data_IF_951119498959
#
_entry.id   IF_951119498959
#
_cell.length_a   1.000
_cell.length_b   1.000
_cell.length_c   1.000
_cell.angle_alpha   90.00
_cell.angle_beta   90.00
_cell.angle_gamma   90.00
#
_symmetry.space_group_name_H-M   'P 1'
#
loop_
_entity.id
_entity.type
_entity.pdbx_description
1 polymer ?
#
# COMPACT_ATOMS: atom_id res chain seq x y z
N UNK A 1 -33.46 48.76 14.94
CA UNK A 1 -32.91 47.55 14.02
C UNK A 1 -31.69 46.54 13.55
N UNK A 2 -31.06 45.53 14.04
CA UNK A 2 -30.33 44.88 13.41
C UNK A 2 -28.75 45.16 13.90
N UNK A 3 -28.08 44.78 15.28
CA UNK A 3 -26.90 44.62 15.82
C UNK A 3 -26.61 42.90 15.94
N UNK A 4 -27.99 41.97 16.34
CA UNK A 4 -28.10 41.08 16.81
C UNK A 4 -27.75 40.07 15.16
N UNK A 5 -28.11 40.44 13.74
CA UNK A 5 -27.95 40.10 12.78
C UNK A 5 -26.13 40.39 12.32
N UNK A 6 -25.54 40.35 12.86
CA UNK A 6 -24.23 40.74 12.24
C UNK A 6 -23.19 39.32 13.08
N UNK A 7 -23.30 38.93 14.55
CA UNK A 7 -22.16 38.45 15.36
C UNK A 7 -22.64 36.84 14.84
N UNK A 8 -24.39 36.53 14.73
CA UNK A 8 -24.58 35.35 14.01
C UNK A 8 -24.29 34.31 12.98
N UNK A 9 -24.16 35.99 11.89
CA UNK A 9 -23.15 34.95 10.43
C UNK A 9 -21.50 35.36 10.89
N UNK A 10 -21.38 35.79 11.19
CA UNK A 10 -19.36 35.46 11.91
C UNK A 10 -19.53 34.56 12.66
N UNK A 11 -19.88 33.96 13.56
CA UNK A 11 -20.23 32.60 14.40
C UNK A 11 -20.25 31.04 13.44
N UNK A 12 -20.87 31.68 12.32
CA UNK A 12 -21.75 30.48 11.35
C UNK A 12 -20.27 30.71 10.20
N UNK A 13 -19.87 31.73 9.53
CA UNK A 13 -18.57 32.10 8.93
C UNK A 13 -17.84 30.89 9.72
N UNK A 14 -16.94 31.73 10.32
CA UNK A 14 -16.01 30.49 11.08
C UNK A 14 -16.56 29.24 11.55
N UNK A 15 -17.52 28.47 12.09
CA UNK A 15 -17.79 26.94 11.92
C UNK A 15 -17.66 26.31 10.69
N UNK A 16 -18.24 27.29 9.39
CA UNK A 16 -17.83 26.92 8.57
C UNK A 16 -16.75 26.70 7.87
N UNK A 17 -15.66 27.49 7.81
CA UNK A 17 -14.20 27.35 7.88
C UNK A 17 -13.57 26.77 8.59
N UNK A 18 -13.54 26.03 10.00
CA UNK A 18 -13.82 25.32 10.93
C UNK A 18 -13.62 23.48 10.40
N UNK A 19 -14.82 23.44 9.79
CA UNK A 19 -15.81 22.57 9.57
C UNK A 19 -14.64 21.91 8.01
N UNK A 20 -14.76 23.11 6.94
CA UNK A 20 -14.01 23.15 6.40
C UNK A 20 -12.72 22.66 6.24
N UNK A 21 -11.98 23.32 7.05
CA UNK A 21 -10.67 23.16 6.94
C UNK A 21 -10.58 21.44 8.01
N UNK A 22 -11.28 21.25 9.21
CA UNK A 22 -10.99 20.16 9.38
C UNK A 22 -11.70 18.53 9.02
N UNK A 23 -11.65 18.61 7.48
CA UNK A 23 -12.16 17.35 6.68
C UNK A 23 -11.47 17.84 5.01
N UNK A 24 -10.59 18.41 5.17
CA UNK A 24 -9.99 18.74 3.94
C UNK A 24 -8.31 18.14 4.01
N UNK A 25 -7.77 17.96 5.12
CA UNK A 25 -6.43 17.64 5.53
C UNK A 25 -5.93 16.10 5.33
N UNK A 26 -6.99 15.45 5.10
CA UNK A 26 -6.45 13.90 5.16
C UNK A 26 -6.60 13.06 3.82
N UNK A 27 -7.73 14.14 2.89
CA UNK A 27 -8.19 13.33 1.66
C UNK A 27 -7.83 14.20 0.52
N UNK A 28 -6.96 14.80 0.29
CA UNK A 28 -6.02 16.14 -0.54
C UNK A 28 -4.94 15.96 -0.67
N UNK A 29 -3.99 15.08 0.12
CA UNK A 29 -2.21 14.78 0.38
C UNK A 29 -2.14 13.92 -1.06
N UNK A 30 -2.78 13.06 -1.43
CA UNK A 30 -1.99 11.55 -2.05
C UNK A 30 -1.67 11.54 -3.77
N UNK A 31 -1.30 12.62 -4.41
CA UNK A 31 -1.16 12.75 -5.99
C UNK A 31 0.30 12.33 -6.02
N UNK A 32 0.93 11.74 -5.27
CA UNK A 32 2.47 11.71 -5.82
C UNK A 32 3.25 10.55 -5.33
N UNK A 33 2.25 9.26 -5.63
CA UNK A 33 2.74 8.10 -5.41
C UNK A 33 3.59 7.75 -6.20
N UNK A 34 5.18 7.21 -6.41
CA UNK A 34 5.75 6.93 -7.26
C UNK A 34 5.88 5.37 -6.89
N UNK A 35 5.96 4.60 -7.57
CA UNK A 35 6.40 2.85 -7.80
C UNK A 35 7.31 2.74 -8.16
N UNK A 36 8.55 1.77 -7.57
CA UNK A 36 9.28 0.60 -8.21
C UNK A 36 8.61 -0.43 -8.02
N UNK A 37 9.30 -1.50 -9.21
CA UNK A 37 8.64 -3.16 -9.29
C UNK A 37 10.38 -3.53 -9.43
N UNK A 38 10.62 -4.72 -8.12
CA UNK A 38 11.94 -5.37 -8.45
C UNK A 38 11.53 -7.05 -8.68
N UNK A 39 12.55 -7.92 -9.50
CA UNK A 39 12.18 -9.05 -9.22
C UNK A 39 13.44 -9.61 -8.48
N UNK A 40 12.91 -10.70 -7.52
CA UNK A 40 14.26 -10.86 -6.38
C UNK A 40 13.89 -12.31 -5.75
N UNK A 41 15.07 -12.84 -6.27
CA UNK A 41 14.91 -14.42 -5.34
C UNK A 41 13.60 -14.53 -4.33
N UNK A 42 13.32 -15.34 -4.67
CA UNK A 42 12.15 -16.65 -3.95
C UNK A 42 12.74 -16.77 -2.61
N UNK A 43 12.54 -16.49 -1.34
CA UNK A 43 12.78 -17.09 -0.03
C UNK A 43 12.05 -18.70 0.07
N UNK A 44 13.19 -19.43 -0.18
CA UNK A 44 13.19 -21.31 0.20
C UNK A 44 11.86 -21.61 -0.28
N UNK A 45 12.08 -22.90 -1.61
CA UNK A 45 11.37 -23.65 -2.00
C UNK A 45 10.65 -22.94 -3.46
N UNK A 46 10.77 -23.44 -4.50
CA UNK A 46 9.81 -22.92 -5.40
C UNK A 46 8.34 -22.90 -4.94
N UNK A 47 7.54 -22.03 -5.10
CA UNK A 47 6.10 -21.95 -4.01
C UNK A 47 5.20 -20.96 -5.04
N UNK A 48 5.75 -20.07 -6.21
CA UNK A 48 5.24 -18.93 -6.82
C UNK A 48 4.11 -19.49 -7.91
N UNK A 49 3.31 -20.05 -7.64
CA UNK A 49 1.84 -20.70 -8.60
C UNK A 49 2.33 -19.64 -9.80
N UNK A 50 2.85 -20.19 -10.93
CA UNK A 50 3.22 -19.69 -12.07
C UNK A 50 2.02 -20.99 -13.21
N UNK A 51 1.79 -20.19 -14.53
CA UNK A 51 1.42 -18.75 -14.37
C UNK A 51 0.55 -18.21 -13.30
N UNK A 52 0.51 -16.97 -12.77
CA UNK A 52 -0.71 -16.09 -11.77
C UNK A 52 -2.04 -15.74 -12.36
N UNK A 53 -2.47 -16.74 -12.11
CA UNK A 53 -4.20 -16.70 -12.19
C UNK A 53 -5.11 -16.32 -11.45
N UNK A 54 -6.35 -15.74 -12.23
CA UNK A 54 -7.25 -15.73 -10.92
C UNK A 54 -7.55 -14.13 -10.12
N UNK A 55 -5.80 -13.69 -10.87
CA UNK A 55 -5.78 -11.78 -10.03
C UNK A 55 -6.39 -10.95 -11.20
N UNK A 56 -7.66 -10.62 -10.76
CA UNK A 56 -8.29 -9.43 -11.94
C UNK A 56 -7.78 -7.99 -11.06
N UNK A 57 -7.80 -7.15 -12.39
CA UNK A 57 -7.03 -5.93 -12.34
C UNK A 57 -7.52 -5.10 -11.89
N UNK A 58 -8.88 -4.99 -11.99
CA UNK A 58 -10.04 -3.84 -10.90
C UNK A 58 -10.07 -4.27 -9.29
N UNK A 59 -10.14 -5.74 -9.07
CA UNK A 59 -9.83 -6.10 -8.06
C UNK A 59 -8.42 -5.61 -7.18
N UNK A 60 -7.30 -6.29 -7.68
CA UNK A 60 -6.09 -5.59 -7.11
C UNK A 60 -6.07 -4.26 -7.40
N UNK A 61 -6.50 -3.42 -8.28
CA UNK A 61 -6.57 -1.79 -7.71
C UNK A 61 -7.51 -1.29 -6.45
N UNK A 62 -9.04 -2.63 -6.73
CA UNK A 62 -9.05 -1.95 -5.05
C UNK A 62 -8.17 -2.65 -3.93
N UNK A 63 -7.54 -3.80 -3.55
CA UNK A 63 -6.82 -4.08 -2.95
C UNK A 63 -5.65 -3.15 -2.36
N UNK A 64 -4.90 -2.28 -3.47
CA UNK A 64 -4.01 -1.47 -3.08
C UNK A 64 -4.88 -0.27 -2.86
N UNK A 65 -5.60 0.24 -3.24
CA UNK A 65 -6.73 1.54 -2.73
C UNK A 65 -6.93 1.71 -0.93
N UNK A 66 -7.44 0.42 -0.75
CA UNK A 66 -8.04 -0.08 0.57
C UNK A 66 -6.55 -0.06 1.76
N UNK A 67 -5.71 -0.64 1.49
CA UNK A 67 -4.40 -1.16 2.22
C UNK A 67 -4.23 0.92 3.01
N UNK A 68 -4.37 0.19 4.34
CA UNK A 68 -4.40 1.43 5.25
C UNK A 68 -3.36 1.03 6.27
N UNK A 69 -2.41 2.45 6.63
CA UNK A 69 -1.05 2.10 7.52
C UNK A 69 -1.77 3.19 8.87
N UNK A 70 -1.23 2.35 9.74
CA UNK A 70 -1.28 3.01 11.01
C UNK A 70 0.34 3.57 11.41
N UNK A 71 0.93 4.95 10.97
CA UNK A 71 2.03 5.12 11.39
C UNK A 71 2.34 6.08 12.31
N UNK A 72 3.83 5.04 12.85
CA UNK A 72 4.12 5.50 14.14
C UNK A 72 4.78 7.08 14.00
N UNK A 73 4.83 7.26 12.55
CA UNK A 73 5.66 8.84 12.94
C UNK A 73 4.64 9.94 12.81
N UNK A 74 3.30 9.57 12.05
CA UNK A 74 2.17 10.76 12.26
C UNK A 74 1.31 10.44 13.56
N UNK A 75 1.76 10.38 14.80
CA UNK A 75 1.07 9.98 16.16
C UNK A 75 -0.02 9.06 16.05
N UNK A 76 0.44 7.84 15.09
CA UNK A 76 -1.08 6.77 14.62
C UNK A 76 -1.77 7.30 13.81
N UNK A 77 -2.05 8.36 13.37
CA UNK A 77 -2.53 8.21 11.68
C UNK A 77 -2.78 7.73 10.69
N UNK A 78 -3.97 7.34 10.25
CA UNK A 78 -4.26 6.34 9.38
C UNK A 78 -4.16 6.73 7.76
N UNK A 79 -3.04 6.09 7.17
CA UNK A 79 -3.22 6.86 6.37
C UNK A 79 -3.15 5.42 4.96
N UNK A 80 -3.67 5.94 3.79
CA UNK A 80 -3.72 5.25 2.54
C UNK A 80 -2.65 4.86 2.12
N UNK A 81 -2.48 3.48 1.74
CA UNK A 81 -1.18 3.52 0.83
C UNK A 81 -0.83 4.16 -0.35
N UNK A 82 -1.74 4.43 -1.20
CA UNK A 82 -2.10 5.48 -2.29
C UNK A 82 -3.76 5.46 -2.62
N UNK A 83 -3.67 6.39 -3.23
CA UNK A 83 -5.01 7.23 -4.36
C UNK A 83 -5.49 5.87 -4.78
N UNK A 84 -6.78 6.02 -5.51
CA UNK A 84 -7.59 5.22 -6.10
C UNK A 84 -6.93 4.99 -7.75
N UNK A 85 -6.61 6.39 -8.30
CA UNK A 85 -5.98 6.41 -9.16
C UNK A 85 -4.60 5.96 -9.62
N UNK A 86 -4.01 5.67 -8.70
CA UNK A 86 -2.22 5.31 -8.38
C UNK A 86 -2.70 4.12 -8.35
N UNK A 87 -3.82 3.53 -7.30
CA UNK A 87 -3.73 2.15 -7.38
C UNK A 87 -4.55 1.49 -8.44
N UNK A 88 -4.63 1.95 -9.26
CA UNK A 88 -5.49 1.07 -10.76
C UNK A 88 -4.08 0.86 -11.91
N UNK A 89 -2.90 2.38 -11.71
CA UNK A 89 -2.47 2.55 -12.68
C UNK A 89 -1.37 0.98 -12.25
N UNK A 90 -1.16 0.88 -10.21
CA UNK A 90 0.15 0.16 -9.76
C UNK A 90 -0.32 -1.44 -10.39
N UNK A 91 -2.18 -1.57 -10.30
CA UNK A 91 -2.10 -2.80 -10.08
C UNK A 91 -2.15 -3.52 -11.40
N UNK A 92 -2.23 -2.75 -12.81
CA UNK A 92 -1.75 -2.92 -14.25
C UNK A 92 -0.32 -3.63 -14.09
N UNK A 93 0.39 -2.73 -13.65
CA UNK A 93 2.29 -3.22 -13.42
C UNK A 93 2.05 -3.79 -12.64
N UNK A 94 1.63 -4.51 -11.72
CA UNK A 94 1.82 -5.76 -10.85
C UNK A 94 1.54 -7.31 -11.44
N UNK A 95 0.57 -6.94 -12.45
CA UNK A 95 -0.59 -8.02 -12.67
C UNK A 95 0.77 -8.41 -14.16
N UNK A 96 1.17 -7.11 -14.69
CA UNK A 96 2.16 -7.68 -15.83
C UNK A 96 3.02 -8.20 -15.65
N UNK A 97 3.63 -7.59 -14.25
CA UNK A 97 5.10 -7.98 -13.39
C UNK A 97 5.27 -9.85 -12.30
N UNK A 98 3.82 -9.89 -12.38
CA UNK A 98 3.52 -11.51 -11.67
C UNK A 98 3.64 -12.50 -12.53
N UNK A 99 2.50 -11.97 -13.90
CA UNK A 99 3.13 -12.87 -15.64
C UNK A 99 4.18 -12.99 -15.33
N UNK A 100 5.28 -12.11 -15.58
CA UNK A 100 6.63 -12.04 -16.07
C UNK A 100 7.39 -12.66 -15.28
N UNK A 101 7.13 -12.96 -13.78
CA UNK A 101 7.99 -13.43 -12.86
C UNK A 101 7.85 -15.35 -12.97
N UNK A 102 9.48 -15.71 -12.86
CA UNK A 102 9.63 -17.23 -13.03
C UNK A 102 9.23 -17.84 -11.59
N UNK A 103 9.27 -18.91 -11.67
CA UNK A 103 9.17 -19.55 -10.56
C UNK A 103 10.03 -19.55 -9.44
N UNK A 104 10.98 -19.24 -9.25
CA UNK A 104 12.18 -19.05 -8.42
C UNK A 104 12.02 -17.50 -8.11
N UNK A 105 11.66 -16.62 -8.20
CA UNK A 105 11.00 -15.15 -8.01
C UNK A 105 9.84 -14.57 -7.69
N UNK A 106 9.94 -13.51 -6.95
CA UNK A 106 9.00 -12.70 -5.97
C UNK A 106 8.80 -11.81 -6.53
N UNK A 107 7.98 -10.86 -6.39
CA UNK A 107 8.36 -9.83 -6.43
C UNK A 107 8.52 -8.67 -5.83
N UNK A 108 8.86 -7.79 -5.78
CA UNK A 108 9.63 -6.78 -4.60
C UNK A 108 8.90 -5.35 -5.02
N UNK A 109 7.76 -4.73 -4.50
CA UNK A 109 7.14 -3.79 -4.92
C UNK A 109 7.65 -2.73 -3.77
N UNK A 110 7.97 -1.33 -4.02
CA UNK A 110 8.40 -0.51 -3.36
C UNK A 110 7.17 1.13 -3.49
N UNK A 111 6.90 1.71 -2.54
CA UNK A 111 5.83 2.37 -3.02
C UNK A 111 6.54 3.73 -2.15
N UNK A 112 7.16 5.09 -3.16
CA UNK A 112 7.27 6.17 -2.13
C UNK A 112 6.10 7.06 -2.26
N UNK A 113 5.80 8.13 -1.24
CA UNK A 113 4.88 8.64 -0.77
C UNK A 113 5.48 10.13 0.06
N UNK A 114 4.45 11.01 -0.66
CA UNK A 114 5.09 12.11 -0.28
C UNK A 114 3.97 12.64 1.27
N UNK A 115 4.23 12.73 2.20
CA UNK A 115 2.63 13.00 3.37
C UNK A 115 3.12 14.79 3.41
N UNK A 116 2.25 15.50 4.19
CA UNK A 116 2.39 16.87 4.21
C UNK A 116 2.54 18.09 2.93
N UNK A 117 1.71 18.88 3.51
CA UNK A 117 1.82 19.96 2.41
C UNK A 117 3.09 20.44 1.79
N UNK A 118 2.71 21.48 0.82
CA UNK A 118 3.28 22.30 -0.07
C UNK A 118 4.85 22.91 0.39
N UNK A 119 4.73 23.05 2.11
CA UNK A 119 6.07 23.73 2.58
C UNK A 119 7.06 22.86 3.49
N UNK A 120 5.83 21.57 3.53
CA UNK A 120 6.47 20.74 4.72
C UNK A 120 6.41 19.20 4.03
N UNK A 121 6.44 18.97 3.01
CA UNK A 121 6.50 17.75 2.75
C UNK A 121 7.24 16.53 3.11
N UNK A 122 6.85 15.31 3.51
CA UNK A 122 8.14 14.44 4.29
C UNK A 122 7.58 13.16 2.99
N UNK A 123 8.72 13.09 2.67
CA UNK A 123 8.80 11.27 1.63
C UNK A 123 8.89 10.08 2.50
N UNK A 124 7.77 9.28 2.05
CA UNK A 124 7.96 8.28 2.94
C UNK A 124 8.13 6.89 2.32
N UNK A 125 8.52 5.62 2.82
CA UNK A 125 8.52 4.10 1.63
C UNK A 125 8.19 3.13 2.12
N UNK A 126 7.60 2.24 1.53
CA UNK A 126 6.60 0.75 2.24
C UNK A 126 7.37 0.01 1.03
N UNK A 127 7.57 -1.10 1.40
CA UNK A 127 8.10 -2.07 1.20
C UNK A 127 7.72 -3.35 1.00
N UNK A 128 7.26 -4.06 0.29
CA UNK A 128 6.08 -5.12 0.40
C UNK A 128 6.84 -6.09 -0.86
N UNK A 129 6.76 -7.65 -0.35
CA UNK A 129 7.20 -8.61 -1.09
C UNK A 129 5.72 -9.22 -1.91
N UNK A 130 5.71 -9.30 -3.11
CA UNK A 130 4.31 -10.06 -3.38
C UNK A 130 4.57 -11.43 -4.45
N UNK A 131 3.47 -12.40 -4.02
CA UNK A 131 4.12 -13.56 -4.79
C UNK A 131 2.69 -14.60 -4.43
N UNK A 132 2.26 -15.28 -5.55
CA UNK A 132 1.00 -15.75 -5.39
C UNK A 132 1.60 -17.37 -5.20
N UNK A 133 0.78 -17.92 -4.33
CA UNK A 133 0.95 -19.39 -3.77
C UNK A 133 -0.19 -20.32 -3.76
N UNK A 134 -0.63 -21.60 -3.31
CA UNK A 134 -2.08 -22.30 -3.16
C UNK A 134 -2.67 -21.80 -2.28
N UNK A 135 -2.03 -21.02 -1.25
CA UNK A 135 -3.19 -20.08 -0.26
C UNK A 135 -3.79 -18.76 -0.61
N UNK A 136 -3.23 -18.05 -2.07
CA UNK A 136 -3.79 -16.53 -2.87
C UNK A 136 -2.29 -16.25 -3.30
N UNK A 137 -3.02 -14.45 -3.31
CA UNK A 137 -2.09 -13.27 -3.59
C UNK A 137 -1.23 -12.98 -1.74
N UNK A 138 -0.09 -13.25 -1.88
CA UNK A 138 0.48 -12.97 -0.66
C UNK A 138 1.40 -11.92 -1.04
N UNK A 139 0.88 -10.51 0.21
CA UNK A 139 1.84 -9.25 0.47
C UNK A 139 2.29 -9.82 1.49
N UNK A 140 3.29 -9.31 1.35
CA UNK A 140 4.80 -9.24 2.77
C UNK A 140 5.29 -7.91 3.04
N UNK A 141 4.74 -6.98 4.15
CA UNK A 141 5.61 -6.10 4.34
C UNK A 141 6.40 -5.60 4.75
N UNK A 142 7.79 -5.17 4.28
CA UNK A 142 9.27 -5.10 5.38
C UNK A 142 8.98 -3.91 6.03
N UNK A 143 9.07 -2.58 5.61
CA UNK A 143 9.04 -1.69 5.91
C UNK A 143 7.52 -1.12 5.46
N UNK A 144 7.26 0.00 6.55
CA UNK A 144 5.84 0.54 6.23
C UNK A 144 6.17 2.11 6.90
N UNK A 145 6.09 3.24 5.88
CA UNK A 145 5.86 4.35 6.30
C UNK A 145 6.96 5.11 6.57
N UNK A 146 8.15 4.44 6.04
CA UNK A 146 9.62 5.43 6.74
C UNK A 146 10.50 6.36 6.31
N UNK A 147 10.81 7.65 6.98
CA UNK A 147 11.33 8.45 6.46
C UNK A 147 12.39 8.46 5.41
N UNK A 148 12.24 9.21 4.51
CA UNK A 148 13.64 9.04 3.57
C UNK A 148 14.22 9.87 3.16
N UNK A 149 15.51 10.37 3.89
CA UNK A 149 15.67 11.67 4.24
C UNK A 149 16.44 11.82 3.39
N UNK A 150 16.89 11.24 1.61
CA UNK A 150 17.76 11.58 0.81
C UNK A 150 16.75 12.25 -0.37
N UNK A 151 16.63 12.91 -0.93
CA UNK A 151 17.22 13.64 -2.49
C UNK A 151 18.74 13.43 -2.36
N UNK A 152 19.51 12.57 -2.33
CA UNK A 152 20.81 12.88 -2.08
C UNK A 152 21.40 11.63 -3.23
N UNK A 153 20.95 11.68 -4.55
CA UNK A 153 21.87 10.27 -5.46
C UNK A 153 21.92 9.31 -5.85
N UNK A 154 22.32 8.39 -6.51
CA UNK A 154 22.05 6.90 -6.86
C UNK A 154 22.12 6.15 -5.79
N UNK A 155 22.34 6.33 -4.97
CA UNK A 155 22.27 5.40 -3.55
C UNK A 155 21.24 5.49 -3.12
N UNK A 156 19.81 5.77 -3.36
CA UNK A 156 18.97 5.52 -2.46
C UNK A 156 18.30 4.46 -2.10
N UNK A 157 18.64 4.01 -0.46
CA UNK A 157 17.90 2.61 0.07
C UNK A 157 16.52 2.59 -0.60
N UNK A 158 16.22 1.54 -1.28
CA UNK A 158 15.21 0.91 -1.46
C UNK A 158 14.69 0.33 0.14
N UNK A 159 13.73 0.48 -0.19
CA UNK A 159 12.67 -0.09 1.40
C UNK A 159 12.77 -1.49 1.29
N UNK A 160 13.08 -2.38 2.19
CA UNK A 160 13.50 -3.73 2.39
C UNK A 160 11.38 -4.36 2.15
N UNK A 161 11.79 -5.12 1.64
CA UNK A 161 10.80 -6.20 1.28
C UNK A 161 10.38 -6.75 2.50
N UNK A 162 9.55 -7.63 2.71
CA UNK A 162 9.15 -8.63 4.21
C UNK A 162 9.67 -9.88 3.86
N UNK A 163 9.37 -10.39 5.02
CA UNK A 163 9.89 -11.88 4.77
C UNK A 163 9.10 -13.31 4.82
N UNK A 164 9.11 -14.32 4.24
CA UNK A 164 8.51 -15.40 4.90
C UNK A 164 8.94 -15.93 5.80
N UNK A 165 10.00 -16.06 6.58
CA UNK A 165 10.23 -16.87 7.85
C UNK A 165 10.21 -15.93 8.89
N UNK A 166 10.47 -14.49 8.67
CA UNK A 166 10.45 -14.04 9.95
C UNK A 166 9.26 -12.57 10.20
N UNK A 167 8.99 -12.44 10.95
CA UNK A 167 8.06 -10.57 11.33
C UNK A 167 9.19 -9.71 10.91
N UNK A 168 9.51 -8.91 9.80
CA UNK A 168 10.47 -7.83 10.36
C UNK A 168 9.91 -6.03 9.90
N UNK A 169 8.46 -6.51 9.80
CA UNK A 169 7.56 -4.97 9.98
C UNK A 169 8.35 -3.85 10.98
N UNK A 170 8.59 -2.23 10.07
CA UNK A 170 8.96 -1.54 10.72
C UNK A 170 8.28 -0.57 10.29
N UNK A 171 7.42 0.51 11.48
CA UNK A 171 7.88 1.93 11.43
C UNK A 171 6.15 2.06 11.18
N UNK A 172 5.10 1.12 11.69
CA UNK A 172 3.53 1.28 11.66
C UNK A 172 3.11 -0.09 11.23
N UNK A 173 1.93 -0.17 11.73
CA UNK A 173 1.04 -1.47 11.31
C UNK A 173 -0.09 -1.32 10.43
N UNK A 174 -0.35 -2.52 9.66
CA UNK A 174 -1.48 -2.34 8.63
C UNK A 174 -2.67 -2.90 9.51
N UNK A 175 -3.84 -1.78 8.68
CA UNK A 175 -4.84 -1.92 9.46
C UNK A 175 -5.85 -2.57 8.48
N UNK A 176 -6.46 -3.52 9.11
CA UNK A 176 -7.20 -5.18 8.51
C UNK A 176 -8.35 -4.15 8.08
N UNK A 177 -8.72 -4.72 6.91
CA UNK A 177 -10.17 -4.70 5.84
C UNK A 177 -10.74 -5.62 5.53
N UNK A 178 -11.98 -6.23 5.13
CA UNK A 178 -13.09 -7.02 5.44
C UNK A 178 -12.54 -8.16 4.15
N UNK A 179 -11.51 -8.29 3.47
CA UNK A 179 -11.81 -8.86 2.30
C UNK A 179 -9.97 -9.18 1.86
N UNK A 180 -9.09 -9.00 2.66
CA UNK A 180 -7.89 -10.09 2.77
C UNK A 180 -8.06 -10.28 4.62
N UNK A 181 -6.67 -11.31 4.59
CA UNK A 181 -6.65 -12.08 5.64
C UNK A 181 -5.11 -11.42 6.24
N UNK A 182 -4.90 -11.82 7.66
CA UNK A 182 -3.48 -11.66 7.68
C UNK A 182 -3.00 -13.35 7.94
N UNK A 183 -2.54 -13.57 7.25
CA UNK A 183 -1.17 -14.73 7.91
C UNK A 183 -1.57 -15.19 9.69
N UNK A 184 -1.95 -16.35 9.86
CA UNK A 184 -2.21 -16.85 11.27
C UNK A 184 -0.82 -16.38 11.96
N UNK A 185 -0.62 -15.55 13.12
CA UNK A 185 0.58 -15.32 13.78
C UNK A 185 1.53 -14.26 13.31
N UNK A 186 0.64 -13.36 11.90
CA UNK A 186 1.52 -12.12 11.32
C UNK A 186 0.33 -10.98 11.25
N UNK A 187 0.81 -10.17 11.45
CA UNK A 187 0.63 -8.63 11.57
C UNK A 187 1.32 -8.01 9.91
N UNK A 188 2.12 -8.78 9.46
CA UNK A 188 3.06 -7.88 8.08
C UNK A 188 2.71 -8.42 6.68
N UNK A 189 1.60 -10.01 6.88
CA UNK A 189 1.38 -10.79 5.71
C UNK A 189 0.20 -10.78 5.42
N UNK A 190 -0.54 -10.22 4.33
CA UNK A 190 -1.36 -9.92 3.83
C UNK A 190 -1.73 -11.42 3.10
N UNK A 191 -3.05 -12.07 3.00
CA UNK A 191 -3.11 -12.83 1.60
C UNK A 191 -4.75 -12.44 1.28
N UNK A 192 -4.94 -12.49 0.29
CA UNK A 192 -6.14 -12.02 -0.67
C UNK A 192 -6.39 -13.36 -1.19
N UNK A 193 -7.18 -14.10 -1.36
CA UNK A 193 -7.89 -15.80 -1.63
C UNK A 193 -7.74 -15.48 -2.88
N UNK A 194 -7.00 -16.25 -3.71
CA UNK A 194 -7.23 -16.29 -4.83
C UNK A 194 -8.56 -17.28 -5.71
N UNK A 195 -8.85 -17.26 -6.83
CA UNK A 195 -10.26 -18.27 -7.30
C UNK A 195 -9.18 -19.94 -7.47
N UNK A 196 -9.45 -20.90 -6.97
CA UNK A 196 -8.43 -21.81 -6.96
C UNK A 196 -8.20 -22.21 -8.67
N UNK A 197 -6.85 -22.15 -8.40
CA UNK A 197 -5.78 -22.36 -9.97
C UNK A 197 -6.65 -23.83 -10.14
N UNK A 198 -7.34 -23.52 -11.93
CA UNK A 198 -7.36 -24.79 -12.50
C UNK A 198 -6.02 -25.64 -12.69
N UNK A 199 -6.44 -26.93 -11.71
CA UNK A 199 -5.50 -27.89 -11.98
C UNK A 199 -5.04 -28.04 -13.30
N UNK A 200 -3.96 -28.00 -13.75
CA UNK A 200 -3.36 -28.37 -14.90
C UNK A 200 -3.55 -29.41 -15.29
N UNK A 201 -4.38 -29.80 -16.23
CA UNK A 201 -4.45 -30.92 -16.75
C UNK A 201 -3.42 -31.19 -17.74
N UNK A 202 -2.15 -32.17 -17.05
CA UNK A 202 -1.34 -32.23 -17.87
C UNK A 202 -2.10 -33.39 -18.94
N UNK A 203 -2.01 -33.10 -19.97
CA UNK A 203 -2.42 -33.99 -21.26
C UNK A 203 -1.04 -35.22 -20.63
N UNK A 204 -1.28 -36.15 -20.59
CA UNK A 204 -0.27 -37.20 -20.71
C UNK A 204 -1.11 -37.91 -21.97
#
# INVERSE_FOLDING_TARGET
MSRHNRSSRIIFLLTLTLLILSRVEAAHLYSSSLVEIHSIAAENEARNAHPVHGVEHLTLAKLFASIQISSDREDGATIYLMSELNAERVAEQVLLSLRRLRTDQDMHLVIYRSIGGSLSSKRYSTGIRVFADASGLNLIFGQLDTFQDDFRGPDRKIAPAGSRNAVRLKGGSIIAADWFEFKEGRSDWMVYPLPKQPKSRLRM
#
